data_IF_766635563606
#
_entry.id   IF_766635563606
#
_cell.length_a   1.000
_cell.length_b   1.000
_cell.length_c   1.000
_cell.angle_alpha   90.00
_cell.angle_beta   90.00
_cell.angle_gamma   90.00
#
_symmetry.space_group_name_H-M   'P 1'
#
loop_
_entity.id
_entity.type
_entity.pdbx_description
1 polymer ?
#
# COMPACT_ATOMS: atom_id res chain seq x y z
N UNK A 1 4.49 -7.38 -24.36
CA UNK A 1 5.02 -6.33 -24.33
C UNK A 1 5.38 -6.20 -22.69
N UNK A 2 6.47 -6.16 -22.51
CA UNK A 2 7.05 -5.72 -20.81
C UNK A 2 6.82 -3.66 -20.62
N UNK A 3 5.73 -3.73 -19.97
CA UNK A 3 5.46 -2.66 -19.37
C UNK A 3 6.70 -1.99 -18.30
N UNK A 4 7.83 -0.96 -19.20
CA UNK A 4 8.72 -0.37 -18.84
C UNK A 4 8.50 0.25 -17.33
N UNK A 5 8.45 0.31 -15.91
CA UNK A 5 7.60 1.11 -15.32
C UNK A 5 8.42 2.42 -15.33
N UNK A 6 7.62 3.51 -15.26
CA UNK A 6 8.61 4.60 -15.28
C UNK A 6 9.38 4.77 -14.28
N UNK A 7 10.28 5.18 -14.17
CA UNK A 7 11.21 5.78 -13.27
C UNK A 7 11.52 7.16 -12.68
N UNK A 8 11.22 7.57 -11.37
CA UNK A 8 11.53 8.81 -11.42
C UNK A 8 12.49 9.56 -10.65
N UNK A 9 13.41 10.56 -11.16
CA UNK A 9 14.72 10.76 -10.73
C UNK A 9 14.10 12.32 -9.44
N UNK A 10 14.31 11.36 -8.08
CA UNK A 10 14.24 12.15 -6.99
C UNK A 10 15.53 13.04 -6.61
N UNK A 11 16.44 12.67 -6.89
CA UNK A 11 17.55 13.56 -6.84
C UNK A 11 18.91 12.48 -7.45
N UNK A 12 19.89 13.28 -7.89
CA UNK A 12 20.94 13.18 -8.59
C UNK A 12 22.38 13.27 -7.59
N UNK A 13 23.36 12.75 -7.72
CA UNK A 13 24.97 12.89 -7.86
C UNK A 13 24.78 13.97 -6.35
N UNK A 14 24.53 13.08 -5.42
CA UNK A 14 23.96 14.02 -4.08
C UNK A 14 25.37 13.44 -2.88
N UNK A 15 25.70 13.94 -1.94
CA UNK A 15 26.33 13.33 -0.98
C UNK A 15 25.59 12.54 -0.12
N UNK A 16 26.30 11.49 0.48
CA UNK A 16 25.80 10.22 1.31
C UNK A 16 25.17 10.58 2.13
N UNK A 17 25.02 11.82 3.01
CA UNK A 17 24.10 12.22 4.02
C UNK A 17 22.69 12.52 4.10
N UNK A 18 22.60 13.53 2.67
CA UNK A 18 21.65 13.97 2.29
C UNK A 18 20.96 12.70 1.56
N UNK A 19 21.36 11.44 0.80
CA UNK A 19 20.68 10.67 0.06
C UNK A 19 20.06 9.25 1.26
N UNK A 20 20.62 9.45 2.19
CA UNK A 20 20.41 8.66 3.89
C UNK A 20 19.15 9.21 4.11
N UNK A 21 18.94 10.83 4.27
CA UNK A 21 17.61 11.24 4.50
C UNK A 21 16.42 10.90 3.86
N UNK A 22 17.11 10.83 2.43
CA UNK A 22 15.76 10.61 0.97
C UNK A 22 15.53 8.87 1.74
N UNK A 23 16.48 8.31 1.34
CA UNK A 23 16.11 6.76 2.13
C UNK A 23 15.38 6.68 3.11
N UNK A 24 15.66 7.64 4.80
CA UNK A 24 15.02 7.13 5.91
C UNK A 24 13.74 7.77 5.49
N UNK A 25 12.85 8.51 4.34
CA UNK A 25 11.86 9.26 4.78
C UNK A 25 10.94 7.64 3.93
N UNK A 26 11.74 7.25 3.59
CA UNK A 26 10.82 5.75 2.66
C UNK A 26 10.52 4.77 3.88
N UNK A 27 9.06 4.90 4.24
CA UNK A 27 8.76 4.03 4.76
C UNK A 27 9.15 2.72 5.64
N UNK A 28 9.59 1.91 4.46
CA UNK A 28 9.99 0.61 4.93
C UNK A 28 11.06 0.33 3.87
N UNK A 29 12.16 0.28 4.01
CA UNK A 29 12.94 -0.16 3.20
C UNK A 29 14.19 -1.10 3.34
N UNK A 30 14.48 -2.14 2.72
CA UNK A 30 15.54 -3.39 2.97
C UNK A 30 16.04 -3.32 1.46
N UNK A 31 17.68 -4.12 1.41
CA UNK A 31 18.30 -3.92 0.74
C UNK A 31 18.24 -5.38 0.12
N UNK A 32 17.16 -5.78 -1.24
CA UNK A 32 17.34 -7.07 -1.43
C UNK A 32 18.44 -7.40 -2.72
N UNK A 33 19.14 -6.29 -3.00
CA UNK A 33 19.44 -6.84 -4.48
C UNK A 33 21.53 -5.80 -4.69
N UNK A 34 22.45 -6.07 -4.31
CA UNK A 34 23.31 -5.02 -4.80
C UNK A 34 24.25 -5.78 -5.63
N UNK A 35 24.34 -5.03 -6.94
CA UNK A 35 25.21 -5.24 -7.87
C UNK A 35 26.30 -4.06 -8.78
N UNK A 36 27.14 -4.44 -9.24
CA UNK A 36 28.12 -3.20 -9.98
C UNK A 36 28.01 -2.60 -11.07
N UNK A 37 27.34 -1.53 -11.61
CA UNK A 37 27.31 -1.52 -12.81
C UNK A 37 28.04 -0.30 -13.41
N UNK A 38 27.82 0.00 -14.85
CA UNK A 38 28.49 1.07 -15.25
C UNK A 38 27.79 2.63 -14.41
N UNK A 39 29.02 3.93 -14.07
CA UNK A 39 28.48 4.71 -13.82
C UNK A 39 27.67 5.64 -14.16
N UNK A 40 26.58 5.78 -13.87
CA UNK A 40 25.67 6.78 -14.52
C UNK A 40 25.07 8.15 -13.73
N UNK A 41 25.66 8.33 -11.97
CA UNK A 41 25.80 9.01 -11.34
C UNK A 41 26.46 10.02 -10.98
N UNK A 42 27.82 10.00 -12.10
CA UNK A 42 28.39 11.44 -12.18
C UNK A 42 28.70 11.46 -13.78
N UNK A 43 28.71 12.86 -13.93
CA UNK A 43 28.68 13.25 -15.63
C UNK A 43 30.41 13.14 -15.80
N UNK A 44 31.01 12.93 -15.13
CA UNK A 44 32.38 12.27 -15.54
C UNK A 44 32.85 11.14 -16.43
N UNK A 45 33.48 11.26 -16.99
CA UNK A 45 34.05 9.93 -18.41
C UNK A 45 34.60 9.08 -18.05
N UNK A 46 33.59 8.19 -17.88
CA UNK A 46 33.89 6.99 -17.89
C UNK A 46 34.64 6.12 -16.57
N UNK A 47 34.56 5.57 -15.32
CA UNK A 47 34.73 5.13 -14.35
C UNK A 47 34.67 3.61 -14.42
N UNK A 48 35.26 2.42 -14.31
CA UNK A 48 35.52 1.39 -14.60
C UNK A 48 34.63 1.13 -13.38
N UNK A 49 33.53 0.22 -13.56
CA UNK A 49 32.71 -1.03 -12.52
C UNK A 49 32.58 0.18 -11.23
N UNK A 50 31.93 1.04 -11.40
CA UNK A 50 32.02 2.04 -9.68
C UNK A 50 30.62 2.04 -9.05
N UNK A 51 29.62 1.74 -9.92
CA UNK A 51 28.38 2.02 -8.93
C UNK A 51 27.33 0.63 -8.34
N UNK A 52 27.48 0.66 -6.88
CA UNK A 52 26.68 0.02 -6.12
C UNK A 52 25.13 0.64 -6.40
N UNK A 53 24.38 -0.60 -6.66
CA UNK A 53 22.94 -0.01 -6.94
C UNK A 53 22.23 -1.00 -5.97
N UNK A 54 21.23 -0.15 -5.12
CA UNK A 54 20.32 -0.96 -3.96
C UNK A 54 19.05 -0.92 -4.83
N UNK A 55 18.52 -2.27 -4.49
CA UNK A 55 16.97 -1.99 -5.02
C UNK A 55 15.97 -2.64 -3.76
N UNK A 56 14.78 -1.64 -3.26
CA UNK A 56 14.15 -1.83 -2.38
C UNK A 56 12.82 -2.14 -2.73
N UNK A 57 12.33 -3.50 -2.09
CA UNK A 57 11.31 -4.03 -3.04
C UNK A 57 10.10 -3.12 -2.70
N UNK A 58 9.85 -2.49 -1.58
CA UNK A 58 8.46 -2.41 -1.10
C UNK A 58 7.97 -0.90 -1.45
N UNK A 59 8.68 -0.19 -2.24
CA UNK A 59 8.75 1.13 -2.51
C UNK A 59 9.59 1.53 -4.15
N UNK A 60 9.69 0.18 -4.70
CA UNK A 60 10.40 -0.16 -5.87
C UNK A 60 11.22 0.88 -5.95
N UNK A 61 12.27 1.39 -4.96
CA UNK A 61 13.37 2.60 -5.52
C UNK A 61 14.81 1.64 -5.78
N UNK A 62 15.64 2.35 -6.42
CA UNK A 62 17.46 2.18 -6.71
C UNK A 62 17.82 3.69 -6.19
N UNK A 63 18.94 2.59 -5.17
CA UNK A 63 20.15 4.30 -5.05
C UNK A 63 20.90 3.24 -5.84
N UNK A 64 21.74 4.31 -6.65
CA UNK A 64 22.90 4.38 -7.38
C UNK A 64 23.96 4.85 -6.81
N UNK A 65 25.23 4.57 -6.16
CA UNK A 65 26.26 4.87 -5.41
C UNK A 65 27.87 4.70 -6.57
N UNK A 66 28.41 6.18 -7.04
CA UNK A 66 29.66 6.27 -7.38
C UNK A 66 30.71 6.30 -6.47
N UNK A 67 31.24 4.54 -6.51
CA UNK A 67 32.47 4.77 -5.52
C UNK A 67 33.53 5.56 -5.61
N UNK A 68 33.53 5.85 -6.90
CA UNK A 68 34.78 6.80 -6.98
C UNK A 68 34.62 8.81 -6.30
N UNK A 69 33.05 9.07 -6.58
CA UNK A 69 33.30 10.22 -6.16
C UNK A 69 32.47 10.28 -4.51
N UNK A 70 31.68 9.25 -3.89
CA UNK A 70 31.00 8.92 -3.08
C UNK A 70 29.67 9.83 -3.22
N UNK A 71 29.26 9.83 -4.66
CA UNK A 71 28.17 10.51 -4.53
C UNK A 71 26.90 9.26 -5.31
N UNK A 72 25.80 9.99 -4.56
CA UNK A 72 24.75 8.76 -4.31
C UNK A 72 23.22 9.77 -5.52
N UNK A 73 22.54 8.86 -6.01
CA UNK A 73 21.29 9.13 -6.88
C UNK A 73 20.25 8.14 -6.28
N UNK A 74 19.42 8.72 -6.07
CA UNK A 74 18.08 7.74 -6.14
C UNK A 74 16.70 8.10 -6.97
N UNK A 75 16.83 6.92 -7.23
CA UNK A 75 15.61 6.93 -8.42
C UNK A 75 14.36 6.20 -7.85
N UNK A 76 12.63 6.38 -7.86
CA UNK A 76 11.61 5.82 -7.39
C UNK A 76 10.78 5.28 -8.61
N UNK A 77 10.22 4.15 -8.95
CA UNK A 77 9.45 3.73 -9.66
C UNK A 77 8.42 3.64 -9.07
N UNK A 78 7.21 4.14 -10.10
CA UNK A 78 5.89 4.83 -9.37
C UNK A 78 5.90 5.93 -8.24
N UNK A 79 5.26 7.28 -8.25
CA UNK A 79 4.89 7.86 -7.66
C UNK A 79 4.02 7.76 -5.87
N UNK A 80 5.13 6.86 -5.08
CA UNK A 80 4.33 6.48 -3.98
C UNK A 80 4.00 7.31 -2.78
N UNK A 81 3.40 8.45 -3.17
CA UNK A 81 2.13 9.44 -2.22
C UNK A 81 1.24 9.05 -3.13
N UNK A 82 0.70 7.51 -2.42
CA UNK A 82 -0.56 7.09 -2.07
C UNK A 82 -1.40 8.48 -1.25
N UNK A 83 -2.89 9.19 -1.59
CA UNK A 83 -3.19 9.49 -1.21
C UNK A 83 -3.65 9.35 0.10
N UNK A 84 -4.00 9.46 1.43
CA UNK A 84 -4.28 9.05 2.50
C UNK A 84 -5.85 8.40 2.64
N UNK A 85 -5.36 7.10 2.82
CA UNK A 85 -6.80 6.58 2.42
C UNK A 85 -7.67 6.75 3.15
N UNK A 86 -8.80 7.04 2.84
CA UNK A 86 -10.23 7.46 4.15
C UNK A 86 -10.31 6.27 5.05
N UNK A 87 -10.94 6.85 6.10
CA UNK A 87 -10.97 5.87 6.90
C UNK A 87 -11.68 4.36 6.44
N UNK A 88 -11.71 3.56 6.72
CA UNK A 88 -12.54 2.24 6.01
C UNK A 88 -13.94 1.97 6.48
N UNK A 89 -15.02 1.84 5.79
CA UNK A 89 -16.43 1.86 5.21
C UNK A 89 -16.42 0.45 6.83
N UNK A 90 -17.63 1.27 7.72
CA UNK A 90 -18.27 0.27 8.78
C UNK A 90 -18.14 -0.74 8.59
N UNK A 91 -18.06 -2.04 9.20
CA UNK A 91 -17.63 -3.31 8.66
C UNK A 91 -18.61 -4.22 9.76
N UNK A 92 -19.54 -4.99 9.38
CA UNK A 92 -20.36 -5.55 10.13
C UNK A 92 -19.43 -6.29 11.66
N UNK A 93 -19.50 -5.97 12.73
CA UNK A 93 -19.00 -6.73 14.07
C UNK A 93 -19.45 -8.58 14.12
N UNK A 94 -18.05 -9.19 14.95
CA UNK A 94 -18.91 -10.81 14.64
C UNK A 94 -20.33 -11.00 15.12
N UNK A 95 -20.87 -10.17 16.33
CA UNK A 95 -22.35 -10.48 17.17
C UNK A 95 -23.58 -9.82 16.13
N UNK A 96 -22.99 -8.59 15.61
CA UNK A 96 -24.36 -8.08 14.27
C UNK A 96 -24.25 -9.49 13.06
N UNK A 97 -22.85 -10.04 12.41
CA UNK A 97 -23.01 -10.99 11.33
C UNK A 97 -24.28 -11.85 11.96
N UNK A 98 -23.90 -12.39 13.32
CA UNK A 98 -24.37 -13.52 14.36
C UNK A 98 -26.28 -12.80 14.28
N UNK A 99 -26.25 -12.33 14.67
CA UNK A 99 -28.02 -11.77 14.28
C UNK A 99 -28.13 -11.65 13.18
N UNK A 100 -27.53 -11.03 12.23
CA UNK A 100 -27.69 -11.05 10.80
C UNK A 100 -28.27 -12.39 9.79
N UNK A 101 -27.34 -13.43 10.90
CA UNK A 101 -28.19 -14.40 9.94
C UNK A 101 -28.96 -15.01 10.72
N UNK A 102 -29.37 -15.07 12.11
CA UNK A 102 -30.61 -15.43 12.90
C UNK A 102 -31.66 -14.55 12.47
N UNK A 103 -31.34 -13.42 11.93
CA UNK A 103 -33.41 -12.81 11.06
C UNK A 103 -33.00 -13.44 9.99
N UNK A 104 -31.95 -13.97 8.91
CA UNK A 104 -32.18 -14.67 8.29
C UNK A 104 -32.74 -15.74 8.00
N UNK A 105 -32.41 -16.35 8.76
CA UNK A 105 -32.96 -18.04 8.72
C UNK A 105 -34.33 -17.39 9.31
N UNK A 106 -35.19 -16.83 9.92
CA UNK A 106 -36.06 -16.10 10.30
C UNK A 106 -37.11 -15.42 8.40
N UNK A 107 -36.20 -15.79 7.73
CA UNK A 107 -37.25 -14.98 6.39
C UNK A 107 -37.36 -13.77 6.66
N UNK A 108 -36.17 -12.71 7.31
CA UNK A 108 -36.75 -11.64 7.08
C UNK A 108 -36.14 -10.64 6.73
N UNK A 109 -36.86 -9.66 5.85
CA UNK A 109 -36.18 -8.79 4.34
C UNK A 109 -34.93 -8.21 4.99
N UNK A 110 -33.84 -8.08 3.96
CA UNK A 110 -32.66 -7.02 4.31
C UNK A 110 -32.59 -6.07 5.27
N UNK A 111 -33.63 -5.32 4.53
CA UNK A 111 -34.15 -3.89 4.99
C UNK A 111 -34.37 -3.84 6.63
N UNK A 112 -35.56 -5.17 6.98
CA UNK A 112 -35.39 -5.35 8.03
C UNK A 112 -34.84 -5.41 9.38
N UNK A 113 -34.21 -6.28 9.14
CA UNK A 113 -31.92 -6.89 9.40
C UNK A 113 -31.63 -5.58 9.55
N UNK A 114 -31.18 -4.95 8.85
CA UNK A 114 -30.76 -3.67 8.84
C UNK A 114 -31.11 -2.48 9.94
N UNK A 115 -32.39 -2.80 9.81
CA UNK A 115 -32.95 -1.65 10.64
C UNK A 115 -32.99 -1.97 12.24
N UNK A 116 -32.90 -3.52 12.66
CA UNK A 116 -32.81 -4.12 13.82
C UNK A 116 -31.33 -4.30 14.15
N UNK A 117 -30.65 -4.04 13.48
CA UNK A 117 -29.16 -3.90 13.50
C UNK A 117 -28.82 -2.42 14.02
N UNK A 118 -29.24 -1.42 13.86
CA UNK A 118 -29.42 0.23 13.90
C UNK A 118 -29.60 0.08 15.55
N UNK A 119 -31.10 -0.31 15.61
CA UNK A 119 -31.51 -0.50 16.79
C UNK A 119 -30.80 -1.10 18.08
N UNK A 120 -30.55 -2.55 17.81
CA UNK A 120 -30.27 -3.26 18.54
C UNK A 120 -28.39 -2.97 19.14
N UNK A 121 -27.61 -1.99 18.42
CA UNK A 121 -26.22 -1.91 18.76
C UNK A 121 -26.38 -0.68 18.75
N UNK A 122 -27.52 0.36 18.81
CA UNK A 122 -27.09 2.08 19.51
C UNK A 122 -26.39 2.49 17.96
N UNK A 123 -26.56 2.34 16.50
CA UNK A 123 -25.59 2.57 15.05
C UNK A 123 -25.59 3.98 14.91
N UNK A 124 -24.85 4.75 15.15
CA UNK A 124 -24.77 5.93 14.48
C UNK A 124 -24.96 5.93 12.96
N UNK A 125 -24.85 7.16 12.23
CA UNK A 125 -24.45 7.18 10.51
C UNK A 125 -23.35 6.90 10.45
N UNK A 126 -22.18 7.34 10.93
CA UNK A 126 -20.49 7.03 10.95
C UNK A 126 -20.31 5.24 11.05
N UNK A 127 -21.20 4.86 11.65
CA UNK A 127 -20.68 3.54 12.27
C UNK A 127 -21.70 2.51 11.60
N UNK A 128 -22.92 3.13 10.95
CA UNK A 128 -23.41 2.23 10.11
C UNK A 128 -22.97 1.39 9.04
N UNK A 129 -23.46 0.04 9.16
CA UNK A 129 -22.80 -0.64 7.56
C UNK A 129 -23.32 -0.97 6.93
N UNK A 130 -22.89 -0.73 5.63
CA UNK A 130 -23.55 -0.52 3.91
C UNK A 130 -24.56 -1.84 3.95
N UNK A 131 -26.28 -1.74 3.88
CA UNK A 131 -26.68 -2.68 3.57
C UNK A 131 -26.47 -3.60 2.77
N UNK A 132 -25.63 -3.26 1.39
CA UNK A 132 -25.31 -4.52 0.82
C UNK A 132 -24.04 -5.39 2.01
N UNK A 133 -23.44 -4.80 3.06
CA UNK A 133 -22.90 -5.90 3.78
C UNK A 133 -23.65 -6.67 4.21
N UNK A 134 -25.06 -6.20 4.76
CA UNK A 134 -26.13 -7.37 5.02
C UNK A 134 -26.22 -8.34 4.49
N UNK A 135 -26.98 -7.95 3.36
CA UNK A 135 -27.44 -8.98 2.12
C UNK A 135 -26.08 -9.96 1.59
N UNK A 136 -24.99 -9.70 1.79
CA UNK A 136 -23.85 -10.10 1.30
C UNK A 136 -23.85 -11.10 2.24
N UNK A 137 -23.55 -11.14 3.96
CA UNK A 137 -23.69 -11.79 4.87
C UNK A 137 -24.97 -12.83 4.95
N UNK A 138 -26.13 -12.34 4.80
CA UNK A 138 -27.52 -13.24 4.48
C UNK A 138 -27.07 -14.05 3.15
N UNK A 139 -27.06 -13.95 2.29
CA UNK A 139 -27.36 -14.53 1.40
C UNK A 139 -25.83 -15.85 1.33
N UNK A 140 -24.77 -15.29 1.54
CA UNK A 140 -23.86 -16.40 1.99
C UNK A 140 -24.17 -17.21 3.31
N UNK A 141 -25.07 -17.09 4.18
CA UNK A 141 -25.25 -18.00 4.99
C UNK A 141 -26.56 -18.84 4.68
N UNK A 142 -27.27 -18.10 3.86
CA UNK A 142 -28.69 -19.28 3.49
C UNK A 142 -28.32 -20.04 2.34
N UNK A 143 -26.86 -19.53 1.45
CA UNK A 143 -26.37 -21.08 0.13
C UNK A 143 -25.43 -21.75 0.98
N UNK A 144 -24.93 -21.53 1.86
CA UNK A 144 -24.30 -22.40 2.67
C UNK A 144 -25.26 -23.25 3.86
N UNK A 145 -26.24 -22.99 4.00
CA UNK A 145 -27.30 -23.65 5.44
C UNK A 145 -28.12 -24.91 4.15
#
# INVERSE_FOLDING_TARGET
MTRSHPWVLLAAAMPEESANLIVAGFKSHNIVKSYKSQCRVCIAAYHENSTARMRLPVLRGDVATCLALNQFTVEEAYRHNMPVTPPPKPTLTPAMKQLARERGTQGLKHNRIWEGLTERFSLTENTMPELAAVQRVVNCHISTA
#
